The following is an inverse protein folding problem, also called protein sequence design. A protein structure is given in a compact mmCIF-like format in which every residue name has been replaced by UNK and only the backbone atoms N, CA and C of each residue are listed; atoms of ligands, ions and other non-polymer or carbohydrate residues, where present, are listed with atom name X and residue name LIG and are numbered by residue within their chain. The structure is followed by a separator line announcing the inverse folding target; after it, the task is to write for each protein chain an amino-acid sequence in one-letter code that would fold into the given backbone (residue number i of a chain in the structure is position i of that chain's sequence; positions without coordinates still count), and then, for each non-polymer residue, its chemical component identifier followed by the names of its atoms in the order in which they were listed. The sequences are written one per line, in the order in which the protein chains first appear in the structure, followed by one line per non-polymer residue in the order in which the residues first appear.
data_IF_076357191860
#
_entry.id   IF_076357191860
#
_cell.length_a   1.000
_cell.length_b   1.000
_cell.length_c   1.000
_cell.angle_alpha   90.00
_cell.angle_beta   90.00
_cell.angle_gamma   90.00
#
_symmetry.space_group_name_H-M   'P 1'
#
loop_
_entity.id
_entity.type
_entity.pdbx_description
1 polymer ?
#
# COMPACT_ATOMS: atom_id res chain seq x y z
N UNK A 1 -1.55 7.39 25.67
CA UNK A 1 -2.41 7.87 24.54
C UNK A 1 -3.49 7.42 24.17
N UNK A 2 -4.66 7.44 23.47
CA UNK A 2 -5.96 6.79 22.93
C UNK A 2 -5.55 7.71 21.26
N UNK A 3 -6.04 6.70 20.38
CA UNK A 3 -6.28 7.13 18.95
C UNK A 3 -7.24 6.40 18.58
N UNK A 4 -8.24 6.88 17.77
CA UNK A 4 -9.17 7.06 16.93
C UNK A 4 -8.96 6.46 15.64
N UNK A 5 -9.15 5.28 15.20
CA UNK A 5 -9.03 5.08 13.64
C UNK A 5 -10.44 4.72 12.73
N UNK A 6 -10.69 5.58 12.31
CA UNK A 6 -11.84 5.48 11.21
C UNK A 6 -11.68 4.36 10.38
N UNK A 7 -13.02 3.19 10.52
CA UNK A 7 -12.36 2.02 9.80
C UNK A 7 -13.01 2.47 7.95
N UNK A 8 -12.05 1.98 6.90
CA UNK A 8 -12.14 2.78 5.83
C UNK A 8 -13.58 2.34 5.18
N UNK A 9 -14.51 3.31 4.82
CA UNK A 9 -15.81 2.73 4.15
C UNK A 9 -15.95 2.23 3.03
N UNK A 10 -16.72 1.08 3.20
CA UNK A 10 -16.62 0.08 2.09
C UNK A 10 -17.79 0.49 0.96
N UNK A 11 -17.42 0.76 -0.57
CA UNK A 11 -18.61 0.98 -1.15
C UNK A 11 -19.04 0.09 -2.21
N UNK A 12 -18.44 -1.64 -1.86
CA UNK A 12 -18.88 -2.53 -2.49
C UNK A 12 -19.85 -3.56 -1.37
N UNK A 13 -20.92 -4.22 -1.59
CA UNK A 13 -21.55 -5.08 -0.76
C UNK A 13 -20.83 -6.76 -0.55
N UNK A 14 -20.51 -7.24 -1.81
CA UNK A 14 -19.57 -8.34 -1.95
C UNK A 14 -18.53 -8.41 -1.29
N UNK A 15 -18.32 -7.30 -0.06
CA UNK A 15 -17.14 -7.88 0.44
C UNK A 15 -17.71 -6.95 2.38
N UNK A 16 -19.10 -6.92 2.63
CA UNK A 16 -19.23 -6.33 3.16
C UNK A 16 -18.60 -6.18 4.83
N UNK A 17 -18.17 -5.36 5.49
CA UNK A 17 -17.38 -5.89 6.54
C UNK A 17 -15.85 -5.83 6.43
N UNK A 18 -15.47 -6.16 5.58
CA UNK A 18 -13.84 -6.72 4.96
C UNK A 18 -12.54 -5.72 5.99
N UNK A 19 -12.92 -4.37 5.47
CA UNK A 19 -12.35 -3.51 6.21
C UNK A 19 -12.39 -3.33 7.44
N UNK A 20 -13.59 -3.73 8.38
CA UNK A 20 -13.35 -3.98 9.72
C UNK A 20 -12.48 -5.00 10.06
N UNK A 21 -13.00 -6.66 9.47
CA UNK A 21 -11.79 -7.56 10.10
C UNK A 21 -10.53 -7.43 9.96
N UNK A 22 -10.19 -6.50 8.65
CA UNK A 22 -8.99 -6.38 8.23
C UNK A 22 -7.95 -5.19 9.33
N UNK A 23 -8.45 -4.14 9.69
CA UNK A 23 -8.06 -3.16 10.51
C UNK A 23 -7.37 -3.34 11.49
N UNK A 24 -7.83 -4.49 12.49
CA UNK A 24 -7.34 -5.30 13.95
C UNK A 24 -5.77 -5.12 13.08
N UNK A 25 -6.25 -7.10 12.53
CA UNK A 25 -4.42 -7.38 11.79
C UNK A 25 -3.70 -6.28 11.76
N UNK A 26 -3.60 -5.60 10.68
CA UNK A 26 -3.24 -4.60 9.70
C UNK A 26 -2.42 -3.89 11.05
N UNK A 27 -3.32 -2.94 11.88
CA UNK A 27 -2.70 -2.20 13.15
C UNK A 27 -1.93 -3.15 13.49
N UNK A 28 -2.04 -3.74 13.96
CA UNK A 28 -1.01 -4.97 14.81
C UNK A 28 -0.05 -5.40 14.66
N UNK A 29 0.20 -5.41 12.69
CA UNK A 29 1.46 -6.29 12.20
C UNK A 29 2.46 -4.81 11.96
N UNK A 30 1.48 -3.85 12.50
CA UNK A 30 2.52 -2.27 11.68
C UNK A 30 3.77 -2.52 13.05
N UNK A 31 4.44 -1.29 12.81
CA UNK A 31 5.79 -0.77 13.41
C UNK A 31 5.31 -0.35 14.62
N UNK A 32 4.01 0.23 14.76
CA UNK A 32 3.42 0.69 16.06
C UNK A 32 2.89 -0.79 17.08
N UNK A 33 2.88 -1.79 16.51
CA UNK A 33 2.66 -3.38 17.69
C UNK A 33 3.30 -2.95 19.24
N UNK A 34 4.51 -2.82 18.90
CA UNK A 34 5.57 -2.76 20.41
C UNK A 34 5.26 -1.76 21.62
N UNK A 35 3.92 -1.10 20.99
CA UNK A 35 3.52 0.74 22.03
C UNK A 35 1.74 0.25 21.85
N UNK A 36 1.17 -0.53 21.63
CA UNK A 36 -0.05 -0.98 21.74
C UNK A 36 -0.76 -1.70 23.04
N UNK A 37 -1.38 -0.84 23.74
CA UNK A 37 -1.71 -2.06 24.75
C UNK A 37 -3.03 -2.36 24.87
N UNK A 38 -4.23 -2.32 23.46
CA UNK A 38 -5.32 -2.31 23.51
C UNK A 38 -6.02 -2.10 22.44
N UNK A 39 -6.75 -2.49 21.87
CA UNK A 39 -7.25 -1.66 20.88
C UNK A 39 -8.71 -2.76 20.59
N UNK A 40 -9.58 -1.65 20.48
CA UNK A 40 -11.03 -2.16 20.50
C UNK A 40 -12.23 -1.24 19.62
N UNK A 41 -12.84 -1.89 19.14
CA UNK A 41 -13.90 -1.52 18.09
C UNK A 41 -14.94 -0.50 18.51
N UNK A 42 -15.19 0.70 18.14
CA UNK A 42 -16.40 1.02 19.01
C UNK A 42 -16.88 1.83 17.67
N UNK A 43 -18.25 2.59 18.24
CA UNK A 43 -18.77 3.43 17.38
C UNK A 43 -19.10 4.83 17.67
N UNK A 44 -18.60 5.84 16.76
CA UNK A 44 -18.24 7.17 17.14
C UNK A 44 -19.33 7.84 16.29
N UNK A 45 -20.87 8.29 16.41
CA UNK A 45 -21.52 9.31 15.25
C UNK A 45 -22.17 8.25 14.25
N UNK A 46 -22.15 6.83 14.55
CA UNK A 46 -22.62 5.51 13.96
C UNK A 46 -21.51 5.25 12.69
N UNK A 47 -20.49 5.74 12.94
CA UNK A 47 -19.24 5.15 11.98
C UNK A 47 -18.53 4.12 12.95
N UNK A 48 -17.89 3.09 12.51
CA UNK A 48 -17.27 2.37 12.88
C UNK A 48 -15.95 2.84 13.07
N UNK A 49 -14.98 2.78 14.44
CA UNK A 49 -13.32 2.82 14.46
C UNK A 49 -12.86 1.67 14.89
N UNK A 50 -11.65 1.80 15.08
CA UNK A 50 -10.81 1.37 16.25
C UNK A 50 -10.50 2.74 17.28
N UNK A 51 -11.01 2.16 18.81
CA UNK A 51 -9.47 2.85 19.54
C UNK A 51 -8.68 2.26 19.63
N UNK A 52 -7.28 2.35 19.58
CA UNK A 52 -6.10 2.01 20.09
C UNK A 52 -5.51 2.80 20.79
N UNK A 53 -4.67 2.35 22.00
CA UNK A 53 -4.08 2.48 23.40
C UNK A 53 -2.54 2.62 23.29
N UNK A 54 -1.65 3.66 23.49
CA UNK A 54 -0.33 3.63 22.71
C UNK A 54 -0.09 3.70 24.35
N UNK A 55 1.14 2.51 24.69
CA UNK A 55 1.77 3.12 25.64
C UNK A 55 3.61 4.29 25.76
N UNK A 56 2.59 6.01 25.82
CA UNK A 56 3.36 7.08 26.19
C UNK A 56 4.28 6.31 26.84
N UNK A 57 4.86 5.71 27.53
CA UNK A 57 5.55 5.56 29.02
C UNK A 57 6.71 4.76 28.54
N UNK A 58 6.88 4.25 27.65
CA UNK A 58 7.90 3.12 27.27
C UNK A 58 9.24 4.13 26.47
N UNK A 59 10.10 3.86 26.93
CA UNK A 59 11.39 4.69 26.66
C UNK A 59 11.77 5.50 25.37
N UNK A 60 11.20 3.76 24.23
CA UNK A 60 11.39 4.67 23.13
C UNK A 60 10.06 4.36 22.07
N UNK A 61 9.06 5.27 22.89
CA UNK A 61 7.84 5.56 21.89
C UNK A 61 8.43 7.04 21.26
N UNK A 62 7.64 5.85 20.05
CA UNK A 62 7.95 7.26 18.96
C UNK A 62 7.01 9.15 19.19
N UNK A 63 7.38 9.88 18.83
CA UNK A 63 6.82 11.30 18.84
C UNK A 63 5.31 10.72 18.06
N UNK A 64 4.67 11.51 18.26
CA UNK A 64 2.89 11.73 17.27
C UNK A 64 3.32 12.05 15.93
N UNK A 65 4.45 13.15 15.37
CA UNK A 65 4.72 13.36 14.21
C UNK A 65 5.17 11.73 13.42
N UNK A 66 5.89 10.99 13.84
CA UNK A 66 6.30 9.58 13.52
C UNK A 66 5.73 8.93 13.40
N UNK A 67 4.24 8.80 14.06
CA UNK A 67 2.98 7.80 14.26
C UNK A 67 2.54 8.32 12.87
N UNK A 68 2.23 9.57 12.86
CA UNK A 68 1.27 9.54 11.55
C UNK A 68 1.52 9.03 9.88
N UNK A 69 2.52 9.45 9.41
CA UNK A 69 2.62 8.78 8.36
C UNK A 69 2.72 7.21 8.23
N UNK A 70 2.71 6.61 10.05
CA UNK A 70 2.40 4.82 9.57
C UNK A 70 0.79 4.86 9.54
N UNK A 71 0.28 5.43 10.24
CA UNK A 71 -1.52 5.22 10.42
C UNK A 71 -1.74 5.83 9.34
N UNK A 72 -1.48 6.51 8.60
CA UNK A 72 -1.83 7.31 7.52
C UNK A 72 -1.69 5.97 6.23
N UNK A 73 -0.92 5.24 6.17
CA UNK A 73 -0.58 4.53 5.23
C UNK A 73 -1.59 3.03 5.49
N UNK A 74 -2.26 2.70 6.50
CA UNK A 74 -2.60 1.87 6.72
C UNK A 74 -4.32 1.58 5.75
N UNK A 75 -4.65 0.35 5.38
CA UNK A 75 -5.58 0.35 4.52
C UNK A 75 -7.01 0.26 4.80
N UNK A 76 -7.36 -0.66 5.88
CA UNK A 76 -8.57 -0.56 6.77
C UNK A 76 -8.76 0.55 7.63
N UNK A 77 -8.17 1.33 7.85
CA UNK A 77 -8.49 2.26 8.41
C UNK A 77 -8.14 4.06 7.11
N UNK A 78 -8.88 5.39 8.02
CA UNK A 78 -8.64 5.99 6.67
C UNK A 78 -8.42 7.61 7.48
N UNK A 79 -9.22 8.17 8.41
CA UNK A 79 -9.19 9.27 9.01
C UNK A 79 -8.31 9.16 10.33
N UNK A 80 -7.93 9.54 11.13
CA UNK A 80 -7.20 9.41 12.39
C UNK A 80 -7.20 10.94 13.57
N UNK A 81 -7.63 10.25 14.67
CA UNK A 81 -7.86 11.74 15.38
C UNK A 81 -7.22 10.95 16.84
N UNK A 82 -6.90 11.86 17.77
CA UNK A 82 -6.65 11.43 19.10
C UNK A 82 -7.59 11.49 19.65
N UNK A 83 -7.93 10.53 20.91
CA UNK A 83 -9.09 10.54 20.86
C UNK A 83 -9.13 11.06 22.80
N UNK A 84 -10.31 11.91 23.17
CA UNK A 84 -10.14 11.91 25.05
C UNK A 84 -11.13 11.65 25.76
N UNK A 85 -11.17 10.65 26.62
CA UNK A 85 -12.51 10.74 27.40
C UNK A 85 -12.84 12.12 28.25
N UNK A 86 -12.13 12.75 28.45
CA UNK A 86 -12.88 13.87 29.13
C UNK A 86 -11.41 15.30 28.80
N UNK A 87 -11.65 16.21 28.36
CA UNK A 87 -10.75 17.70 29.22
C UNK A 87 -11.68 18.73 29.89
N UNK A 88 -10.42 18.50 30.84
CA UNK A 88 -11.45 19.56 32.18
C UNK A 88 -12.46 19.08 32.68
N UNK A 89 -13.45 19.54 32.75
CA UNK A 89 -15.15 19.85 33.46
C UNK A 89 -15.76 18.90 31.96
N UNK A 90 -15.20 19.10 30.49
CA UNK A 90 -15.59 18.68 29.56
C UNK A 90 -15.44 17.17 29.21
N UNK A 91 -16.91 16.36 29.52
CA UNK A 91 -17.26 15.11 29.52
C UNK A 91 -16.84 14.62 27.47
N UNK A 92 -16.11 13.13 26.92
CA UNK A 92 -16.04 12.84 25.96
C UNK A 92 -17.13 12.05 25.35
N UNK A 93 -16.94 11.15 24.74
CA UNK A 93 -15.84 11.38 23.41
C UNK A 93 -15.78 12.65 22.76
N UNK A 94 -14.13 12.91 23.14
CA UNK A 94 -13.62 14.07 22.05
C UNK A 94 -12.78 14.03 21.60
N UNK A 95 -13.12 13.93 19.63
CA UNK A 95 -11.60 13.80 18.88
C UNK A 95 -11.16 15.30 18.54
N UNK A 96 -9.93 14.82 18.63
CA UNK A 96 -9.20 16.32 17.89
C UNK A 96 -8.67 15.57 16.70
N UNK A 97 -8.84 16.13 15.11
CA UNK A 97 -8.08 15.47 13.87
C UNK A 97 -6.42 15.52 14.14
N UNK A 98 -6.06 14.64 13.05
CA UNK A 98 -4.46 14.53 12.81
C UNK A 98 -4.73 14.66 11.77
N UNK A 99 -3.78 15.48 11.50
CA UNK A 99 -3.58 15.97 9.64
C UNK A 99 -3.00 14.36 8.97
N UNK A 100 -3.59 14.23 7.98
CA UNK A 100 -2.61 12.52 7.39
C UNK A 100 -1.46 12.93 7.03
N UNK A 101 -0.33 12.17 6.97
CA UNK A 101 1.23 12.51 6.38
C UNK A 101 1.14 11.37 5.62
N UNK A 102 0.22 11.18 4.04
CA UNK A 102 0.17 10.51 3.12
C UNK A 102 0.36 10.95 1.95
N UNK A 103 0.63 11.42 1.00
CA UNK A 103 0.44 11.73 -0.53
C UNK A 103 0.87 10.63 -1.41
N UNK A 104 0.17 9.95 -1.79
CA UNK A 104 0.10 9.10 -3.11
C UNK A 104 0.84 9.60 -4.35
N UNK A 105 1.55 8.59 -4.71
CA UNK A 105 3.01 8.89 -5.42
C UNK A 105 2.17 9.09 -6.92
N UNK A 106 1.25 7.94 -7.34
CA UNK A 106 -0.13 8.18 -8.32
C UNK A 106 -0.82 8.12 -7.10
N UNK A 107 -2.11 8.23 -7.45
CA UNK A 107 -3.47 8.14 -7.29
C UNK A 107 -3.93 7.00 -6.95
N UNK A 108 -4.47 6.72 -5.93
CA UNK A 108 -5.06 5.16 -5.30
C UNK A 108 -6.23 4.90 -6.30
N UNK A 109 -6.75 5.54 -6.89
CA UNK A 109 -7.60 5.21 -8.27
C UNK A 109 -7.06 4.88 -9.45
N UNK A 110 -5.88 5.16 -9.93
CA UNK A 110 -5.31 4.10 -10.54
C UNK A 110 -5.60 2.86 -10.59
N UNK A 111 -5.39 2.12 -9.34
CA UNK A 111 -5.71 0.79 -9.03
C UNK A 111 -6.98 -0.06 -8.90
N UNK A 112 -8.29 1.42 -8.65
CA UNK A 112 -9.77 1.14 -8.64
C UNK A 112 -10.25 0.72 -9.65
N UNK A 113 -9.53 2.43 -10.94
CA UNK A 113 -10.55 1.83 -11.96
C UNK A 113 -9.96 1.01 -13.01
N UNK A 114 -9.02 0.33 -12.86
CA UNK A 114 -8.32 -1.01 -13.62
C UNK A 114 -9.32 -1.83 -13.47
N UNK A 115 -10.34 -2.76 -14.73
CA UNK A 115 -11.16 -3.34 -15.02
C UNK A 115 -10.77 -4.51 -15.30
N UNK A 116 -10.26 -5.61 -14.87
CA UNK A 116 -9.75 -7.19 -15.51
C UNK A 116 -10.42 -8.57 -14.74
N UNK A 117 -10.26 -9.55 -14.95
CA UNK A 117 -11.62 -10.93 -14.50
C UNK A 117 -10.29 -11.25 -13.29
N UNK A 118 -10.80 -11.68 -12.15
CA UNK A 118 -10.57 -11.76 -11.13
C UNK A 118 -9.50 -11.15 -10.36
N UNK A 119 -10.25 -9.38 -10.71
CA UNK A 119 -9.17 -8.61 -9.99
C UNK A 119 -9.53 -8.49 -8.52
N UNK A 120 -8.58 -8.64 -7.20
CA UNK A 120 -8.58 -8.59 -5.86
C UNK A 120 -8.99 -7.46 -5.58
N UNK A 121 -9.93 -7.02 -4.61
CA UNK A 121 -9.99 -6.24 -3.93
C UNK A 121 -8.68 -5.04 -3.49
N UNK A 122 -9.36 -4.00 -3.56
CA UNK A 122 -8.10 -3.09 -3.23
C UNK A 122 -7.67 -2.61 -2.31
N UNK A 123 -8.51 -2.57 -1.05
CA UNK A 123 -8.28 -2.50 -0.09
C UNK A 123 -7.47 -3.99 0.46
N UNK A 124 -8.01 -5.22 0.46
CA UNK A 124 -7.44 -6.29 0.64
C UNK A 124 -6.15 -6.73 -0.01
N UNK A 125 -5.77 -6.12 -0.55
CA UNK A 125 -4.53 -5.84 -1.37
C UNK A 125 -3.32 -5.20 -1.04
N UNK A 126 -4.06 -3.78 -0.27
CA UNK A 126 -3.11 -2.82 0.05
C UNK A 126 -3.21 -3.30 1.13
N UNK A 127 -3.81 -3.92 2.22
CA UNK A 127 -3.32 -4.69 3.72
C UNK A 127 -2.67 -5.73 3.34
N UNK A 128 -2.68 -5.96 2.13
CA UNK A 128 -1.49 -7.47 2.43
C UNK A 128 -0.33 -7.18 2.11
N UNK A 129 -0.21 -6.00 1.02
CA UNK A 129 1.41 -5.32 0.96
C UNK A 129 1.83 -4.44 2.11
N UNK A 130 0.86 -4.28 2.95
CA UNK A 130 1.38 -3.39 3.92
C UNK A 130 1.92 -4.34 5.60
N UNK A 131 0.92 -5.24 5.09
CA UNK A 131 1.41 -6.59 6.26
C UNK A 131 2.62 -7.21 5.93
N UNK A 132 3.28 -7.76 4.83
CA UNK A 132 3.73 -7.92 3.91
C UNK A 132 5.50 -7.14 4.46
N UNK A 133 5.14 -6.06 4.05
CA UNK A 133 6.35 -4.88 4.74
C UNK A 133 6.30 -4.86 5.86
N UNK A 134 5.85 -4.85 6.72
CA UNK A 134 5.74 -5.05 8.20
C UNK A 134 6.31 -5.93 9.27
N UNK A 135 5.64 -6.74 8.15
CA UNK A 135 6.67 -8.25 8.67
C UNK A 135 8.17 -8.64 7.79
N UNK A 136 8.33 -7.81 7.65
CA UNK A 136 10.00 -7.40 6.99
C UNK A 136 10.98 -6.78 7.67
N UNK A 137 12.41 -6.85 7.17
CA UNK A 137 13.26 -6.41 8.22
C UNK A 137 13.32 -4.95 7.56
N UNK A 138 12.51 -4.19 6.58
CA UNK A 138 12.09 -3.08 6.20
C UNK A 138 11.34 -2.36 6.98
N UNK A 139 10.20 -2.88 7.92
CA UNK A 139 9.34 -2.56 8.19
C UNK A 139 9.51 -0.97 9.00
N UNK A 140 10.66 -0.46 9.56
CA UNK A 140 11.02 0.67 10.42
C UNK A 140 11.24 1.74 8.26
N UNK A 141 11.65 1.06 7.62
CA UNK A 141 11.07 1.91 6.06
C UNK A 141 9.85 1.77 5.25
N UNK A 142 9.42 1.76 6.06
CA UNK A 142 7.80 1.27 5.42
C UNK A 142 7.43 2.40 4.53
N UNK A 143 7.95 3.74 5.09
CA UNK A 143 7.54 5.51 4.62
C UNK A 143 8.52 5.86 3.45
N UNK A 144 9.86 5.06 3.28
CA UNK A 144 10.98 5.63 2.70
C UNK A 144 10.77 4.53 1.23
N UNK A 145 11.44 4.64 0.27
CA UNK A 145 11.58 4.31 -1.00
C UNK A 145 11.56 2.79 -1.17
N UNK A 146 11.05 2.10 -1.51
CA UNK A 146 11.28 0.30 -1.20
C UNK A 146 10.90 -0.02 -2.68
N UNK A 147 11.21 -1.42 -2.73
CA UNK A 147 11.48 -2.12 -4.04
C UNK A 147 10.21 -3.58 -3.78
N UNK A 148 9.20 -3.67 -4.68
CA UNK A 148 8.12 -4.65 -4.33
C UNK A 148 8.01 -5.09 -5.34
N UNK A 149 8.17 -6.70 -5.48
CA UNK A 149 8.16 -7.95 -6.35
C UNK A 149 6.99 -8.38 -6.08
N UNK A 150 5.62 -8.31 -7.45
CA UNK A 150 4.39 -9.27 -7.42
C UNK A 150 4.85 -10.43 -8.47
N UNK A 151 5.23 -11.00 -8.10
CA UNK A 151 5.12 -12.96 -8.51
C UNK A 151 3.46 -13.45 -9.31
N UNK A 152 3.04 -12.85 -9.53
CA UNK A 152 2.00 -12.55 -10.44
C UNK A 152 0.68 -11.92 -10.43
N UNK A 153 1.65 -10.81 -11.29
CA UNK A 153 0.91 -9.56 -11.13
C UNK A 153 -0.10 -9.25 -11.65
N UNK A 154 -0.97 -10.57 -12.85
CA UNK A 154 -1.99 -10.73 -13.60
C UNK A 154 -2.47 -8.99 -14.41
N UNK A 155 -3.39 -8.40 -13.64
CA UNK A 155 -3.62 -7.02 -14.35
C UNK A 155 -3.01 -5.23 -13.27
N UNK A 156 -2.42 -6.09 -12.37
CA UNK A 156 -1.42 -5.57 -11.87
C UNK A 156 -2.38 -4.16 -10.33
N UNK A 157 -2.87 -4.93 -9.39
CA UNK A 157 -3.92 -4.28 -8.87
C UNK A 157 -2.18 -3.99 -7.37
N UNK A 158 -1.14 -4.87 -7.02
CA UNK A 158 -0.39 -4.46 -6.14
C UNK A 158 0.19 -3.49 -6.56
N UNK A 159 0.79 -3.47 -7.99
CA UNK A 159 2.12 -2.87 -8.42
C UNK A 159 1.37 -1.25 -8.57
N UNK A 160 0.05 -1.30 -8.94
CA UNK A 160 -0.28 -0.07 -8.65
C UNK A 160 -0.37 0.89 -7.13
N UNK A 161 -0.95 -0.42 -6.28
CA UNK A 161 -1.18 0.49 -4.86
C UNK A 161 0.50 0.45 -4.40
N UNK A 162 1.50 -0.42 -4.81
CA UNK A 162 3.14 -0.25 -4.34
C UNK A 162 3.38 0.98 -5.03
N UNK A 163 2.70 1.64 -6.67
CA UNK A 163 3.19 2.74 -6.84
C UNK A 163 2.72 3.49 -5.92
N UNK A 164 1.40 3.75 -5.47
CA UNK A 164 0.90 4.76 -4.75
C UNK A 164 1.74 5.17 -3.28
N UNK A 165 2.00 3.60 -2.92
CA UNK A 165 2.81 3.73 -1.42
C UNK A 165 3.82 4.70 -1.45
N UNK A 166 4.50 5.06 -2.60
CA UNK A 166 5.77 5.73 -3.50
C UNK A 166 6.90 4.67 -3.19
N UNK A 167 6.26 3.19 -3.52
CA UNK A 167 7.49 1.73 -3.71
C UNK A 167 8.20 2.18 -5.77
N UNK A 168 9.44 1.43 -5.88
CA UNK A 168 9.16 1.12 -6.68
C UNK A 168 8.36 -0.88 -7.07
N UNK A 169 7.94 -0.91 -7.76
CA UNK A 169 6.88 -2.20 -8.35
C UNK A 169 7.39 -2.63 -9.78
N UNK A 170 7.66 -4.16 -9.60
CA UNK A 170 7.98 -5.10 -10.13
C UNK A 170 6.69 -6.01 -10.53
N UNK A 171 6.52 -6.29 -11.75
CA UNK A 171 5.82 -7.64 -11.56
C UNK A 171 5.70 -8.69 -12.46
N UNK A 172 5.84 -9.91 -12.51
CA UNK A 172 5.65 -11.01 -13.46
C UNK A 172 4.91 -11.62 -13.96
N UNK A 173 4.42 -11.94 -15.07
CA UNK A 173 3.13 -12.56 -15.24
C UNK A 173 3.97 -13.26 -16.56
N UNK A 174 3.24 -14.69 -16.57
CA UNK A 174 3.04 -15.78 -17.38
C UNK A 174 1.81 -15.33 -19.18
N UNK A 175 1.14 -14.78 -18.46
CA UNK A 175 -0.09 -14.65 -18.81
C UNK A 175 0.70 -13.07 -20.02
N UNK A 176 0.55 -13.12 -21.23
CA UNK A 176 1.48 -12.08 -22.23
C UNK A 176 0.35 -11.25 -21.95
N UNK A 177 -1.12 -11.58 -22.25
CA UNK A 177 -2.47 -10.58 -22.19
C UNK A 177 -2.32 -9.11 -21.53
N UNK A 178 -2.00 -10.50 -20.42
CA UNK A 178 -2.30 -9.46 -18.79
C UNK A 178 -1.21 -8.35 -18.86
N UNK A 179 0.04 -8.66 -18.98
CA UNK A 179 1.28 -8.21 -19.44
C UNK A 179 1.16 -6.96 -20.78
N UNK A 180 0.38 -7.16 -21.60
CA UNK A 180 -0.24 -6.23 -23.05
C UNK A 180 -0.73 -5.37 -22.13
N UNK A 181 -1.98 -5.86 -21.46
CA UNK A 181 -2.90 -4.72 -22.06
C UNK A 181 -2.94 -3.85 -20.37
N UNK A 182 -2.18 -4.18 -19.69
CA UNK A 182 -1.18 -3.43 -18.60
C UNK A 182 -0.46 -2.67 -18.67
N UNK A 183 0.34 -2.68 -19.37
CA UNK A 183 0.77 -2.02 -20.24
C UNK A 183 0.01 -0.60 -21.01
N UNK A 184 -0.45 -1.00 -21.68
CA UNK A 184 -1.66 0.12 -22.71
C UNK A 184 -2.40 0.56 -21.40
N UNK A 185 -3.15 0.04 -20.27
CA UNK A 185 -3.93 1.10 -19.11
C UNK A 185 -2.74 1.68 -18.34
N UNK A 186 -1.64 1.57 -18.12
CA UNK A 186 -0.43 2.50 -17.34
C UNK A 186 -0.12 3.45 -18.59
N UNK A 187 -0.22 3.55 -19.64
CA UNK A 187 0.47 4.86 -20.63
C UNK A 187 -1.04 5.45 -20.60
N UNK A 188 -2.20 4.99 -21.07
CA UNK A 188 -3.38 5.78 -20.78
C UNK A 188 -3.50 6.62 -19.57
N UNK A 189 -3.64 5.92 -18.57
CA UNK A 189 -3.93 6.45 -17.62
C UNK A 189 -2.67 7.65 -17.31
N UNK A 190 -1.59 7.17 -17.28
CA UNK A 190 -0.80 8.47 -16.67
C UNK A 190 -0.98 9.59 -17.50
N UNK A 191 -1.33 9.35 -19.04
CA UNK A 191 -1.48 10.10 -19.98
C UNK A 191 -2.40 11.32 -19.67
N UNK A 192 -3.59 10.70 -19.00
CA UNK A 192 -4.77 11.17 -18.83
C UNK A 192 -4.67 12.04 -17.17
N UNK A 193 -3.77 11.58 -16.52
CA UNK A 193 -3.77 12.25 -15.14
C UNK A 193 -2.65 13.56 -15.40
N UNK A 194 -1.72 13.12 -16.65
CA UNK A 194 -0.63 14.65 -17.13
C UNK A 194 0.17 14.42 -15.90
N UNK A 195 0.85 12.85 -15.54
CA UNK A 195 2.21 12.06 -14.66
C UNK A 195 3.66 12.06 -15.70
N UNK A 196 4.00 12.96 -15.66
CA UNK A 196 5.08 12.58 -16.40
C UNK A 196 5.95 11.30 -15.94
N UNK A 197 6.16 10.41 -17.57
CA UNK A 197 6.77 9.03 -17.67
C UNK A 197 7.80 8.79 -18.71
N UNK A 198 8.50 8.14 -18.64
CA UNK A 198 9.24 7.69 -19.53
C UNK A 198 9.49 6.01 -19.66
N UNK A 199 8.99 5.74 -20.92
CA UNK A 199 8.65 4.22 -21.72
C UNK A 199 10.47 3.60 -21.73
N UNK A 200 10.83 2.92 -21.40
CA UNK A 200 12.23 2.06 -21.60
C UNK A 200 11.57 0.95 -22.19
N UNK A 201 11.52 0.72 -23.15
CA UNK A 201 11.03 -0.50 -23.87
C UNK A 201 11.86 -1.46 -24.17
N UNK A 202 12.13 -2.65 -23.71
CA UNK A 202 13.27 -3.15 -23.65
C UNK A 202 13.04 -4.70 -24.37
N UNK A 203 13.12 -5.08 -25.32
CA UNK A 203 13.16 -6.37 -25.51
C UNK A 203 14.72 -6.92 -25.58
N UNK A 204 14.76 -7.72 -24.44
CA UNK A 204 16.49 -8.57 -24.19
C UNK A 204 15.98 -9.82 -24.61
N UNK A 205 16.71 -9.78 -25.29
CA UNK A 205 17.25 -11.61 -26.42
C UNK A 205 17.02 -12.69 -25.41
N UNK A 206 17.06 -12.12 -24.07
CA UNK A 206 17.21 -13.36 -22.82
C UNK A 206 15.95 -13.32 -22.45
N UNK A 207 15.96 -12.03 -21.52
CA UNK A 207 14.67 -11.76 -20.57
C UNK A 207 13.44 -11.93 -20.29
N UNK A 208 12.98 -11.81 -22.03
CA UNK A 208 12.01 -11.85 -22.87
C UNK A 208 11.50 -10.52 -22.96
N UNK A 209 9.87 -10.45 -22.86
CA UNK A 209 9.17 -9.00 -23.49
C UNK A 209 8.93 -8.16 -21.93
N UNK A 210 9.72 -7.25 -21.80
CA UNK A 210 9.50 -6.10 -20.82
C UNK A 210 8.92 -4.71 -21.10
N UNK A 211 8.17 -4.18 -20.21
CA UNK A 211 8.00 -3.09 -20.53
C UNK A 211 8.46 -2.16 -19.29
N UNK A 212 9.34 -1.26 -19.46
CA UNK A 212 9.64 -0.60 -18.08
C UNK A 212 9.22 1.19 -18.52
N UNK A 213 8.79 1.48 -16.97
CA UNK A 213 7.87 2.98 -16.91
C UNK A 213 8.94 3.69 -15.74
N UNK A 214 9.37 4.48 -16.02
CA UNK A 214 10.27 5.28 -15.45
C UNK A 214 9.16 6.54 -15.11
N UNK A 215 8.23 7.07 -14.13
CA UNK A 215 7.01 7.45 -13.55
C UNK A 215 7.85 8.44 -12.79
N UNK A 216 7.10 10.11 -12.54
CA UNK A 216 7.07 10.74 -12.26
C UNK A 216 8.32 11.95 -12.57
N UNK A 217 8.00 13.07 -11.58
CA UNK A 217 9.63 13.91 -12.35
C UNK A 217 10.68 13.81 -11.77
N UNK A 218 11.46 14.32 -12.62
CA UNK A 218 12.92 14.45 -12.63
C UNK A 218 13.66 13.99 -10.87
N UNK A 219 14.37 13.58 -10.30
CA UNK A 219 14.54 13.62 -9.46
C UNK A 219 13.80 13.09 -8.14
N UNK A 220 12.40 12.44 -8.75
CA UNK A 220 11.66 12.32 -7.19
C UNK A 220 11.17 10.86 -8.39
N UNK A 221 11.21 9.90 -9.10
CA UNK A 221 10.79 8.88 -9.95
C UNK A 221 10.64 7.84 -9.28
N UNK A 222 9.57 6.94 -9.34
CA UNK A 222 9.32 5.25 -9.24
C UNK A 222 9.27 4.38 -10.69
N UNK A 223 10.19 3.48 -10.38
CA UNK A 223 10.52 2.67 -11.76
C UNK A 223 8.87 1.50 -11.60
N UNK A 224 8.40 1.01 -12.38
CA UNK A 224 7.54 0.04 -12.97
C UNK A 224 8.15 -0.75 -13.83
N UNK A 225 7.91 -1.89 -13.49
CA UNK A 225 8.42 -2.80 -14.46
C UNK A 225 7.49 -4.14 -14.82
N UNK A 226 7.14 -4.68 -15.79
CA UNK A 226 6.22 -5.29 -16.19
C UNK A 226 6.82 -6.51 -17.25
N UNK A 227 6.99 -7.50 -16.46
CA UNK A 227 7.83 -8.84 -17.53
C UNK A 227 7.27 -9.78 -17.53
N UNK A 228 7.28 -10.24 -18.89
CA UNK A 228 6.50 -11.58 -19.27
C UNK A 228 7.39 -12.56 -19.24
N UNK A 229 7.28 -13.56 -18.42
CA UNK A 229 7.82 -14.40 -18.24
C UNK A 229 7.32 -15.55 -17.10
N UNK A 230 8.43 -16.60 -16.76
CA UNK A 230 8.36 -17.37 -15.14
C UNK A 230 8.92 -16.61 -14.07
N UNK A 231 8.41 -17.04 -13.04
CA UNK A 231 8.72 -16.01 -11.75
C UNK A 231 9.68 -16.68 -11.41
N UNK A 232 10.00 -17.97 -11.32
CA UNK A 232 10.98 -18.86 -11.00
C UNK A 232 12.72 -18.16 -11.93
N UNK A 233 12.19 -17.32 -13.14
CA UNK A 233 13.30 -16.65 -13.65
C UNK A 233 13.30 -15.25 -13.05
N UNK A 234 13.02 -14.52 -11.64
CA UNK A 234 12.65 -13.06 -11.44
C UNK A 234 13.93 -12.78 -11.55
N UNK A 235 15.14 -13.41 -11.18
CA UNK A 235 16.76 -13.02 -11.37
C UNK A 235 16.73 -12.56 -12.81
N UNK A 236 16.58 -13.53 -13.89
CA UNK A 236 16.93 -12.57 -15.15
C UNK A 236 15.84 -11.92 -15.31
N UNK A 237 14.52 -11.81 -14.71
CA UNK A 237 13.94 -10.42 -15.75
C UNK A 237 14.16 -9.37 -14.87
N UNK A 238 15.14 -8.94 -13.76
CA UNK A 238 15.47 -8.14 -13.54
C UNK A 238 17.18 -7.89 -13.58
N UNK A 239 17.65 -8.71 -14.39
CA UNK A 239 19.11 -8.25 -14.35
C UNK A 239 19.46 -6.83 -15.21
N UNK A 240 18.99 -6.40 -15.94
CA UNK A 240 18.81 -5.14 -16.71
C UNK A 240 18.26 -4.15 -16.06
N UNK A 241 17.26 -4.43 -14.69
CA UNK A 241 16.29 -2.71 -13.84
C UNK A 241 17.90 -2.56 -13.02
N UNK A 242 17.65 -1.12 -12.84
CA UNK A 242 18.25 -0.21 -12.25
C UNK A 242 18.15 -0.75 -10.66
N UNK A 243 19.41 -1.59 -9.70
CA UNK A 243 19.29 -2.06 -8.37
C UNK A 243 19.18 -3.69 -8.49
N UNK A 244 18.80 -3.93 -9.87
CA UNK A 244 19.20 -5.79 -9.99
C UNK A 244 17.50 -6.64 -9.58
N UNK A 245 18.30 -7.56 -9.10
CA UNK A 245 17.09 -8.46 -8.54
C UNK A 245 16.46 -8.59 -7.13
N UNK A 246 17.22 -7.36 -6.64
CA UNK A 246 16.79 -7.19 -4.98
C UNK A 246 15.94 -6.45 -4.72
N UNK A 247 15.01 -7.15 -3.78
CA UNK A 247 13.64 -6.83 -3.56
C UNK A 247 13.19 -6.62 -1.96
N UNK A 248 12.91 -5.53 -1.42
CA UNK A 248 12.56 -5.30 -0.09
C UNK A 248 11.34 -6.75 0.23
N UNK A 249 10.37 -6.73 -0.62
CA UNK A 249 8.87 -7.72 -0.16
C UNK A 249 8.62 -8.02 -1.67
N UNK A 250 8.21 -9.24 -1.20
CA UNK A 250 7.30 -9.97 -1.89
C UNK A 250 5.90 -10.49 -2.03
N UNK A 251 5.32 -9.63 -2.44
CA UNK A 251 3.72 -9.74 -2.35
C UNK A 251 2.96 -10.21 -3.51
N UNK A 252 2.31 -10.83 -3.97
CA UNK A 252 1.70 -11.58 -4.84
C UNK A 252 0.31 -12.27 -4.13
N UNK A 253 -0.90 -12.50 -4.88
CA UNK A 253 -2.20 -12.39 -4.32
C UNK A 253 -2.24 -14.32 -5.26
N UNK A 254 -1.85 -15.29 -4.52
CA UNK A 254 -1.66 -16.72 -4.88
C UNK A 254 -3.28 -17.49 -4.73
N UNK A 255 -3.02 -18.21 -6.23
CA UNK A 255 -4.47 -18.97 -6.01
C UNK A 255 -4.76 -19.99 -5.18
N UNK A 256 -6.09 -19.73 -4.56
CA UNK A 256 -6.54 -20.42 -3.23
C UNK A 256 -7.84 -21.70 -3.78
#
# INVERSE_FOLDING_TARGET
MKIALKITPQRSTQYANMAEILATPELLASPLSPFITAVTTTTLAGQSYLLTTLDETSPHFPTLPALIPILSRLAATSEIYEYFDALGDVQGPLLRPLEPQFTPFVPLEMAEIRRYKGKTNEIFTRVMLNIALFASDYAAQCTERLRILDPLAGGGTTLFLALAAGYDAFGIETERQDIESTAIFVRQYLRSEHIPFKELAERSRRAGRRYQFEIGRKGATRVLVLAHGDTAQANLHMQEVPGGSRVHAIVGDLPY
#
